data_IF_867247772616
#
_entry.id   IF_867247772616
#
_cell.length_a   1.000
_cell.length_b   1.000
_cell.length_c   1.000
_cell.angle_alpha   90.00
_cell.angle_beta   90.00
_cell.angle_gamma   90.00
#
_symmetry.space_group_name_H-M   'P 1'
#
loop_
_entity.id
_entity.type
_entity.pdbx_description
1 polymer ?
#
# COMPACT_ATOMS: atom_id res chain seq x y z
N UNK A 1 17.50 -22.22 7.60
CA UNK A 1 17.69 -20.99 6.60
C UNK A 1 15.64 -21.68 6.20
N UNK A 2 14.98 -20.85 5.93
CA UNK A 2 13.37 -21.18 4.79
C UNK A 2 13.69 -21.09 3.43
N UNK A 3 13.39 -21.74 2.41
CA UNK A 3 13.69 -21.69 1.38
C UNK A 3 13.34 -20.14 0.33
N UNK A 4 14.09 -19.62 -0.19
CA UNK A 4 13.74 -18.36 -0.69
C UNK A 4 12.48 -18.38 -1.58
N UNK A 5 12.72 -19.40 -2.25
CA UNK A 5 11.34 -19.69 -3.41
C UNK A 5 10.38 -19.71 -2.93
N UNK A 6 10.31 -20.51 -2.10
CA UNK A 6 8.63 -21.20 -1.25
C UNK A 6 7.96 -19.81 -0.10
N UNK A 7 9.37 -18.89 0.27
CA UNK A 7 9.36 -17.71 0.77
C UNK A 7 8.16 -16.55 0.07
N UNK A 8 9.07 -16.44 -1.21
CA UNK A 8 7.87 -15.45 -2.56
C UNK A 8 6.95 -16.00 -2.40
N UNK A 9 7.31 -17.22 -2.88
CA UNK A 9 5.44 -17.81 -3.40
C UNK A 9 4.44 -17.56 -2.41
N UNK A 10 4.53 -17.76 -0.55
CA UNK A 10 3.87 -17.30 0.35
C UNK A 10 3.62 -15.81 0.03
N UNK A 11 4.47 -15.35 0.51
CA UNK A 11 4.41 -13.82 -0.30
C UNK A 11 3.48 -13.09 -1.32
N UNK A 12 3.97 -13.72 -2.43
CA UNK A 12 2.72 -13.00 -3.69
C UNK A 12 1.22 -13.90 -3.38
N UNK A 13 0.95 -15.33 -2.48
CA UNK A 13 -0.21 -15.65 -2.19
C UNK A 13 -0.97 -14.80 -1.05
N UNK A 14 -0.06 -14.63 -0.14
CA UNK A 14 -0.95 -13.45 0.50
C UNK A 14 -1.13 -11.91 0.13
N UNK A 15 -0.47 -11.54 -0.99
CA UNK A 15 -0.37 -10.06 -1.66
C UNK A 15 -1.61 -10.74 -2.53
N UNK A 16 -1.83 -11.51 -3.23
CA UNK A 16 -3.20 -11.82 -4.44
C UNK A 16 -4.13 -11.66 -3.22
N UNK A 17 -4.21 -12.50 -2.19
CA UNK A 17 -5.27 -12.70 -1.04
C UNK A 17 -5.37 -11.00 -0.87
N UNK A 18 -4.74 -10.45 -0.73
CA UNK A 18 -4.73 -8.96 0.15
C UNK A 18 -5.81 -8.20 -0.49
N UNK A 19 -5.67 -8.08 -2.20
CA UNK A 19 -6.19 -7.21 -2.71
C UNK A 19 -7.74 -8.11 -3.22
N UNK A 20 -8.13 -9.50 -2.85
CA UNK A 20 -9.55 -9.95 -2.94
C UNK A 20 -10.19 -10.08 -1.87
N UNK A 21 -9.69 -9.21 -1.07
CA UNK A 21 -10.25 -8.92 0.55
C UNK A 21 -10.43 -7.51 0.19
N UNK A 22 -9.76 -6.83 -0.44
CA UNK A 22 -10.18 -5.38 -0.52
C UNK A 22 -11.61 -5.84 -1.18
N UNK A 23 -11.31 -5.72 -2.74
CA UNK A 23 -12.31 -6.79 -3.30
C UNK A 23 -13.65 -6.82 -2.80
N UNK A 24 -13.95 -7.91 -1.89
CA UNK A 24 -14.89 -8.46 -1.26
C UNK A 24 -15.76 -7.62 0.11
N UNK A 25 -14.44 -6.45 0.24
CA UNK A 25 -15.07 -5.64 1.23
C UNK A 25 -15.72 -3.87 -0.01
N UNK A 26 -15.74 -4.59 -1.16
CA UNK A 26 -15.75 -3.37 -1.99
C UNK A 26 -14.99 -2.22 -1.77
N UNK A 27 -13.65 -2.75 -2.03
CA UNK A 27 -12.79 -1.46 -1.99
C UNK A 27 -12.15 -1.67 -3.23
N UNK A 28 -11.63 -0.27 -3.41
CA UNK A 28 -10.89 -0.30 -4.53
C UNK A 28 -11.30 -0.68 -6.04
N UNK A 29 -12.50 -0.45 -6.33
CA UNK A 29 -13.18 -0.77 -7.69
C UNK A 29 -12.67 0.22 -8.45
N UNK A 30 -12.92 -0.10 -9.74
CA UNK A 30 -12.15 1.25 -10.78
C UNK A 30 -10.55 1.41 -10.48
N UNK A 31 -10.03 0.72 -10.29
CA UNK A 31 -8.57 0.90 -10.13
C UNK A 31 -7.94 2.40 -9.06
N UNK A 32 -8.98 2.49 -8.07
CA UNK A 32 -8.70 3.91 -7.34
C UNK A 32 -7.76 2.96 -5.96
N UNK A 33 -6.65 2.21 -6.29
CA UNK A 33 -6.05 1.55 -5.05
C UNK A 33 -4.93 0.77 -5.26
N UNK A 34 -3.78 0.33 -4.50
CA UNK A 34 -2.71 -0.50 -4.32
C UNK A 34 -2.04 -1.18 -3.60
N UNK A 35 -1.86 -2.07 -3.24
CA UNK A 35 -0.87 -2.98 -1.97
C UNK A 35 0.67 -3.27 -3.31
N UNK A 36 1.34 -2.94 -2.20
CA UNK A 36 2.65 -2.96 -2.75
C UNK A 36 3.30 -4.72 -0.98
N UNK A 37 4.16 -5.07 -1.46
CA UNK A 37 5.35 -5.52 -0.48
C UNK A 37 6.64 -5.90 -1.22
N UNK A 38 7.71 -5.82 -0.38
CA UNK A 38 8.88 -5.62 -0.68
C UNK A 38 9.30 -7.35 -1.03
N UNK A 39 10.42 -7.17 -2.28
CA UNK A 39 10.87 -8.78 -2.35
C UNK A 39 11.56 -8.96 -1.66
N UNK A 40 11.68 -10.11 -0.71
CA UNK A 40 12.48 -11.28 -0.32
C UNK A 40 13.74 -11.24 -0.29
N UNK A 41 14.10 -11.45 -1.53
CA UNK A 41 15.59 -11.49 -1.82
C UNK A 41 16.16 -9.91 -2.53
N UNK A 42 15.55 -9.12 -2.95
CA UNK A 42 15.94 -8.06 -3.06
C UNK A 42 15.03 -6.56 -2.70
N UNK A 43 15.64 -6.24 -1.49
CA UNK A 43 14.72 -5.63 -0.42
C UNK A 43 14.56 -4.03 -1.24
N UNK A 44 15.29 -3.82 -2.48
CA UNK A 44 15.27 -2.44 -3.17
C UNK A 44 14.07 -2.55 -3.74
N UNK A 45 13.30 -3.83 -4.30
CA UNK A 45 11.96 -4.06 -5.11
C UNK A 45 10.78 -4.20 -4.37
N UNK A 46 9.65 -3.77 -5.34
CA UNK A 46 8.20 -4.53 -4.72
C UNK A 46 7.67 -5.14 -5.63
N UNK A 47 6.37 -5.87 -4.86
CA UNK A 47 5.42 -6.68 -5.78
C UNK A 47 4.69 -5.85 -5.63
N UNK A 48 3.59 -5.81 -6.61
CA UNK A 48 2.36 -4.87 -7.15
C UNK A 48 1.85 -5.79 -7.94
N UNK A 49 0.01 -5.21 -7.78
CA UNK A 49 -0.68 -6.15 -8.95
C UNK A 49 -0.68 -5.52 -10.35
N UNK A 50 -0.41 -6.35 -11.36
CA UNK A 50 -0.49 -5.97 -12.64
C UNK A 50 -1.52 -4.99 -13.13
N UNK A 51 -1.30 -4.09 -13.49
CA UNK A 51 -2.07 -2.95 -14.39
C UNK A 51 -3.64 -3.43 -15.08
N UNK A 52 -4.56 -3.05 -14.43
CA UNK A 52 -5.92 -3.68 -15.15
C UNK A 52 -6.62 -4.83 -14.81
N UNK A 53 -5.56 -5.77 -13.78
CA UNK A 53 -6.07 -6.91 -13.14
C UNK A 53 -7.09 -6.79 -12.07
N UNK A 54 -8.74 -6.57 -12.68
CA UNK A 54 -8.98 -6.87 -11.91
C UNK A 54 -9.27 -7.07 -10.13
N UNK A 55 -9.13 -6.62 -8.81
CA UNK A 55 -8.72 -7.13 -7.65
C UNK A 55 -8.96 -8.26 -7.25
N UNK A 56 -10.81 -8.20 -7.34
CA UNK A 56 -11.39 -9.43 -7.30
C UNK A 56 -10.68 -11.16 -8.11
N UNK A 57 -10.11 -10.69 -8.70
CA UNK A 57 -9.54 -11.49 -9.96
C UNK A 57 -7.78 -11.78 -9.78
N UNK A 58 -7.48 -11.01 -8.69
CA UNK A 58 -5.54 -11.27 -8.41
C UNK A 58 -5.33 -12.60 -8.04
N UNK A 59 -4.50 -13.33 -9.16
CA UNK A 59 -3.68 -13.90 -8.75
C UNK A 59 -1.97 -14.09 -8.49
N UNK A 60 -1.26 -14.64 -7.64
CA UNK A 60 0.21 -14.77 -7.18
C UNK A 60 0.69 -14.46 -8.70
N UNK A 61 0.41 -15.14 -9.44
CA UNK A 61 0.92 -15.16 -10.82
C UNK A 61 0.59 -13.44 -12.03
N UNK A 62 -0.12 -12.46 -11.23
CA UNK A 62 -0.55 -11.63 -11.66
C UNK A 62 0.69 -10.60 -10.97
N UNK A 63 1.24 -10.60 -9.68
CA UNK A 63 1.87 -10.00 -9.53
C UNK A 63 3.27 -9.84 -10.42
N UNK A 64 3.42 -8.40 -10.77
CA UNK A 64 4.56 -7.80 -11.11
C UNK A 64 5.90 -7.41 -10.35
N UNK A 65 7.24 -7.41 -10.29
CA UNK A 65 7.82 -6.93 -9.69
C UNK A 65 8.48 -5.35 -10.44
N UNK A 66 8.40 -4.65 -9.51
CA UNK A 66 9.14 -2.95 -9.73
C UNK A 66 10.35 -2.97 -9.21
N UNK A 67 11.37 -2.68 -9.88
CA UNK A 67 13.16 -1.76 -10.13
C UNK A 67 12.67 -0.63 -9.05
N UNK A 68 13.65 -0.28 -8.73
CA UNK A 68 14.17 1.13 -7.84
C UNK A 68 13.94 2.10 -9.39
N UNK A 69 13.97 1.78 -10.18
CA UNK A 69 14.13 2.87 -11.57
C UNK A 69 12.32 3.28 -11.86
N UNK A 70 11.71 2.30 -10.99
CA UNK A 70 10.18 1.95 -11.52
C UNK A 70 10.13 1.68 -12.92
N UNK A 71 11.01 0.96 -13.47
CA UNK A 71 10.57 -0.28 -14.82
C UNK A 71 10.10 -1.47 -13.65
N UNK A 72 9.67 -2.03 -14.38
CA UNK A 72 8.45 -3.43 -13.63
C UNK A 72 7.96 -4.70 -14.96
N UNK A 73 8.55 -5.93 -14.63
CA UNK A 73 8.58 -6.87 -15.21
C UNK A 73 7.55 -8.20 -14.81
N UNK A 74 7.06 -8.80 -15.41
CA UNK A 74 6.19 -10.16 -14.61
C UNK A 74 7.16 -11.15 -14.40
N UNK A 75 6.83 -12.34 -13.77
CA UNK A 75 7.75 -13.26 -13.35
C UNK A 75 8.52 -13.70 -14.21
N UNK A 76 8.39 -13.78 -15.55
CA UNK A 76 9.31 -14.89 -16.28
C UNK A 76 10.50 -13.44 -17.17
N UNK A 77 10.25 -12.16 -16.35
CA UNK A 77 11.30 -10.99 -16.92
C UNK A 77 10.80 -10.22 -17.92
N UNK A 78 9.58 -10.31 -18.12
CA UNK A 78 9.04 -9.27 -19.55
C UNK A 78 8.53 -8.05 -18.90
N UNK A 79 8.68 -6.74 -19.80
CA UNK A 79 8.11 -5.68 -19.28
C UNK A 79 6.54 -5.72 -19.02
N UNK A 80 6.21 -5.07 -18.38
CA UNK A 80 5.09 -5.74 -17.38
C UNK A 80 4.35 -4.20 -16.92
N UNK A 81 3.05 -4.05 -17.33
CA UNK A 81 2.25 -1.97 -16.69
C UNK A 81 2.16 -2.36 -15.19
N UNK A 82 2.04 -1.48 -15.00
CA UNK A 82 1.43 -0.78 -13.13
C UNK A 82 0.74 0.16 -13.51
N UNK A 83 -0.01 0.26 -12.04
CA UNK A 83 -0.11 1.83 -11.97
C UNK A 83 0.50 2.63 -10.93
N UNK A 84 1.46 3.30 -11.95
CA UNK A 84 2.56 4.49 -11.64
C UNK A 84 2.37 4.75 -10.22
N UNK A 85 1.34 5.37 -9.79
CA UNK A 85 0.66 6.12 -8.58
C UNK A 85 1.20 5.13 -7.33
N UNK A 86 1.35 4.04 -7.52
CA UNK A 86 1.56 2.92 -6.43
C UNK A 86 2.67 3.07 -6.21
N UNK A 87 3.64 2.92 -7.73
CA UNK A 87 5.08 3.12 -7.06
C UNK A 87 5.63 4.80 -6.51
N UNK A 88 5.02 5.60 -7.51
CA UNK A 88 5.07 7.37 -6.66
C UNK A 88 4.76 7.57 -5.31
N UNK A 89 3.96 6.73 -4.35
CA UNK A 89 3.74 6.86 -3.13
C UNK A 89 4.73 5.58 -2.75
N UNK A 90 4.31 4.44 -2.86
CA UNK A 90 4.94 3.24 -2.37
C UNK A 90 6.24 3.27 -1.96
N UNK A 91 6.97 3.08 -2.70
CA UNK A 91 8.86 3.46 -3.20
C UNK A 91 9.43 4.26 -2.28
N UNK A 92 9.05 5.45 -2.37
CA UNK A 92 9.91 6.74 -1.16
C UNK A 92 9.49 6.10 0.37
N UNK A 93 8.54 5.32 0.39
CA UNK A 93 8.21 4.56 2.09
C UNK A 93 8.68 3.73 2.51
N UNK A 94 8.67 2.94 1.44
CA UNK A 94 9.54 1.52 1.47
C UNK A 94 10.98 1.94 1.21
N UNK A 95 11.72 2.84 0.93
CA UNK A 95 13.12 3.54 0.72
C UNK A 95 13.55 3.96 1.90
N UNK A 96 12.57 4.65 2.99
CA UNK A 96 13.29 5.32 3.77
C UNK A 96 12.91 4.29 5.54
N UNK A 97 11.96 3.63 5.05
CA UNK A 97 11.57 2.90 5.88
C UNK A 97 11.46 1.31 5.74
N UNK A 98 12.70 0.44 6.12
CA UNK A 98 13.16 -0.61 5.76
C UNK A 98 12.15 -2.32 6.70
N UNK A 99 11.73 -1.57 7.86
CA UNK A 99 10.81 -1.84 8.66
C UNK A 99 9.80 -2.43 7.57
N UNK A 100 9.32 -1.50 7.28
CA UNK A 100 7.68 -1.50 6.36
C UNK A 100 8.25 -2.55 5.26
N UNK A 101 7.88 -3.53 5.33
CA UNK A 101 8.00 -4.42 4.37
C UNK A 101 6.65 -5.03 3.35
N UNK A 102 5.55 -3.94 3.79
CA UNK A 102 3.84 -3.66 2.69
C UNK A 102 3.55 -2.42 3.50
N UNK A 103 2.81 -2.02 1.95
CA UNK A 103 1.87 -0.68 2.31
C UNK A 103 0.41 -0.60 1.39
N UNK A 104 -0.61 -0.41 1.75
CA UNK A 104 -1.83 -0.27 1.37
C UNK A 104 -2.53 1.21 0.98
N UNK A 105 -2.95 1.20 0.13
CA UNK A 105 -3.61 2.63 -0.02
C UNK A 105 -4.77 2.30 -1.12
N UNK A 106 -6.28 2.79 -0.49
CA UNK A 106 -7.25 2.54 -1.30
C UNK A 106 -8.48 3.74 -0.95
N UNK A 107 -9.10 4.15 -2.11
CA UNK A 107 -10.36 5.21 -1.89
C UNK A 107 -11.45 4.14 -1.39
N UNK A 108 -12.23 4.91 -0.10
CA UNK A 108 -13.32 4.03 0.46
C UNK A 108 -14.65 4.57 0.76
N UNK A 109 -15.51 4.14 1.41
CA UNK A 109 -16.48 4.90 1.40
C UNK A 109 -16.43 5.68 2.50
N UNK A 110 -15.99 5.36 3.50
CA UNK A 110 -15.69 6.25 4.90
C UNK A 110 -14.36 6.89 5.29
N UNK A 111 -13.24 6.59 4.53
CA UNK A 111 -11.65 6.91 4.89
C UNK A 111 -11.75 7.97 4.00
N UNK A 112 -11.80 7.81 2.90
CA UNK A 112 -11.82 9.16 1.67
C UNK A 112 -12.91 10.42 2.14
N UNK A 113 -14.06 10.46 2.77
CA UNK A 113 -14.66 11.79 3.14
C UNK A 113 -14.06 11.93 4.71
N UNK A 114 -13.86 11.29 5.00
CA UNK A 114 -13.25 11.09 6.65
C UNK A 114 -11.58 12.09 6.40
N UNK A 115 -11.05 11.76 4.97
CA UNK A 115 -9.54 12.32 5.04
C UNK A 115 -10.34 13.56 4.41
N UNK A 116 -10.95 14.01 3.96
CA UNK A 116 -11.56 15.71 3.77
C UNK A 116 -11.89 16.51 4.47
N UNK A 117 -11.74 15.68 5.88
CA UNK A 117 -12.06 16.50 7.13
C UNK A 117 -11.19 17.22 7.76
N UNK A 118 -9.86 17.00 7.26
CA UNK A 118 -8.27 17.29 7.80
C UNK A 118 -8.55 17.20 8.94
N UNK A 119 -8.74 15.83 9.40
CA UNK A 119 -8.40 16.16 10.88
C UNK A 119 -8.06 14.59 11.41
N UNK A 120 -7.10 14.35 12.74
CA UNK A 120 -7.03 13.26 13.15
C UNK A 120 -8.09 12.33 13.73
N UNK A 121 -7.72 10.91 13.65
CA UNK A 121 -9.04 10.09 14.53
C UNK A 121 -8.56 10.30 16.22
N UNK A 122 -9.69 10.38 16.46
CA UNK A 122 -10.29 10.54 18.05
C UNK A 122 -9.89 9.21 18.57
N UNK A 123 -9.44 9.13 19.41
CA UNK A 123 -9.22 7.99 20.52
C UNK A 123 -11.19 7.46 21.19
N UNK A 124 -12.09 7.24 20.42
CA UNK A 124 -13.66 7.45 21.27
C UNK A 124 -13.89 6.20 20.86
N UNK A 125 -13.97 5.21 20.41
CA UNK A 125 -13.89 3.84 20.39
C UNK A 125 -12.65 3.11 20.42
N UNK A 126 -12.71 1.23 21.12
CA UNK A 126 -11.65 0.58 21.27
C UNK A 126 -10.86 0.08 19.82
N UNK A 127 -11.10 0.19 18.56
CA UNK A 127 -10.86 0.32 17.63
C UNK A 127 -9.82 1.31 17.20
N UNK A 128 -10.49 2.59 17.40
CA UNK A 128 -9.75 3.79 17.24
C UNK A 128 -8.69 4.07 18.30
N UNK A 129 -8.52 3.38 19.87
CA UNK A 129 -7.37 3.73 20.11
C UNK A 129 -6.12 3.04 19.80
N UNK A 130 -5.95 1.88 18.72
CA UNK A 130 -5.25 1.13 18.65
C UNK A 130 -4.00 2.48 17.61
N UNK A 131 -4.52 3.51 17.15
CA UNK A 131 -4.32 4.42 16.12
C UNK A 131 -3.71 5.57 17.30
N UNK A 132 -4.05 5.84 18.34
CA UNK A 132 -3.80 6.82 18.90
C UNK A 132 -2.25 7.29 19.35
N UNK A 133 -1.66 8.44 18.85
CA UNK A 133 -0.28 8.94 18.79
C UNK A 133 0.47 7.91 17.62
N UNK A 134 -0.44 7.08 17.09
CA UNK A 134 0.28 6.23 15.89
C UNK A 134 -0.22 6.34 14.51
N UNK A 135 -0.49 7.64 14.44
CA UNK A 135 -1.40 8.14 12.18
C UNK A 135 -0.60 9.30 12.52
N UNK A 136 -0.50 9.91 11.26
CA UNK A 136 -0.23 11.05 10.55
C UNK A 136 -1.34 11.32 9.79
N UNK A 137 -1.68 13.11 9.83
CA UNK A 137 -2.18 13.70 8.77
C UNK A 137 -1.29 13.96 7.65
N UNK A 138 -1.64 13.81 6.39
CA UNK A 138 -0.51 14.43 5.45
C UNK A 138 -1.77 15.78 4.68
N UNK A 139 -1.50 16.92 5.23
CA UNK A 139 -2.20 17.94 4.23
C UNK A 139 -1.43 18.56 3.83
N UNK A 140 -1.33 18.13 2.37
CA UNK A 140 -0.56 19.25 1.23
C UNK A 140 -1.72 19.30 -0.06
N UNK A 141 -1.39 20.01 -0.82
CA UNK A 141 -2.25 20.86 -2.16
C UNK A 141 -1.92 19.50 -2.90
N UNK A 142 -1.11 19.05 -3.26
CA UNK A 142 -0.49 17.98 -4.20
C UNK A 142 -2.02 16.75 -3.70
N UNK A 143 -2.73 16.29 -3.80
CA UNK A 143 -4.02 15.62 -3.94
C UNK A 143 -3.14 14.17 -4.80
N UNK A 144 -3.08 14.85 -6.42
CA UNK A 144 -3.00 13.60 -7.20
C UNK A 144 -0.87 13.14 -7.31
N UNK A 145 -0.79 12.14 -6.50
CA UNK A 145 0.57 12.08 -6.42
C UNK A 145 1.03 11.52 -8.17
N UNK A 146 1.86 12.37 -8.83
CA UNK A 146 2.76 12.26 -10.26
C UNK A 146 3.59 12.03 -10.31
N UNK A 147 4.52 11.95 -8.76
CA UNK A 147 6.03 11.43 -9.12
C UNK A 147 6.32 11.26 -7.61
N UNK A 148 7.70 10.77 -7.32
CA UNK A 148 7.95 10.20 -6.18
C UNK A 148 8.14 11.00 -5.01
N UNK A 149 8.43 12.47 -5.82
CA UNK A 149 8.79 13.79 -4.53
C UNK A 149 7.41 14.05 -3.91
N UNK A 150 6.11 13.97 -4.28
CA UNK A 150 4.66 13.48 -3.67
C UNK A 150 4.88 12.71 -2.56
N UNK A 151 5.45 11.17 -3.06
CA UNK A 151 5.25 10.25 -2.27
C UNK A 151 6.18 10.31 -0.74
N UNK A 152 7.37 11.12 -1.17
CA UNK A 152 8.34 11.91 -0.40
C UNK A 152 8.01 12.56 0.98
N UNK A 153 7.57 13.03 0.71
CA UNK A 153 6.64 14.19 1.50
C UNK A 153 5.60 13.34 2.38
N UNK A 154 4.96 12.20 1.76
CA UNK A 154 3.95 11.43 2.36
C UNK A 154 4.86 10.71 3.29
N UNK A 155 5.89 10.33 3.03
CA UNK A 155 6.47 9.27 4.00
C UNK A 155 7.48 10.07 4.68
N UNK A 156 7.72 11.19 4.49
CA UNK A 156 8.22 12.18 5.89
C UNK A 156 6.52 12.46 6.80
N UNK A 157 5.74 12.74 6.50
CA UNK A 157 4.50 13.08 7.20
C UNK A 157 4.30 11.94 7.91
N UNK A 158 4.53 10.27 7.34
CA UNK A 158 3.98 9.21 7.87
C UNK A 158 4.94 8.44 9.14
N UNK A 159 6.74 9.00 8.98
CA UNK A 159 7.37 8.99 10.11
C UNK A 159 8.19 7.61 10.33
N UNK A 160 7.65 7.52 11.47
CA UNK A 160 7.67 5.91 12.30
C UNK A 160 6.18 5.26 12.47
N UNK A 161 5.18 6.28 12.05
CA UNK A 161 3.31 5.77 12.35
C UNK A 161 3.27 4.51 11.39
N UNK A 162 2.45 3.79 11.83
CA UNK A 162 1.78 2.64 10.96
C UNK A 162 0.50 3.47 9.97
N UNK A 163 -0.22 4.60 9.98
CA UNK A 163 -0.45 4.63 9.21
C UNK A 163 -1.16 6.62 8.82
N UNK A 164 -1.21 6.90 7.59
CA UNK A 164 -1.34 8.34 7.23
C UNK A 164 -2.65 8.68 6.73
N UNK A 165 -3.32 10.07 6.91
CA UNK A 165 -4.49 10.34 6.25
C UNK A 165 -4.36 10.99 5.18
N UNK A 166 -4.35 10.90 4.27
CA UNK A 166 -4.13 11.81 3.07
C UNK A 166 -5.22 12.58 2.67
N UNK A 167 -5.19 14.03 3.55
CA UNK A 167 -6.45 14.59 3.01
C UNK A 167 -6.74 14.98 1.82
N UNK A 168 -8.34 14.96 1.66
CA UNK A 168 -9.04 15.19 0.42
C UNK A 168 -8.96 13.89 -0.47
N UNK A 169 -7.66 12.76 -0.26
CA UNK A 169 -7.63 11.33 -0.74
C UNK A 169 -7.95 10.18 -0.55
N UNK A 170 -7.81 9.73 1.14
CA UNK A 170 -8.03 8.40 1.41
C UNK A 170 -6.95 8.35 2.08
N UNK A 171 -6.82 6.69 2.91
CA UNK A 171 -5.97 6.50 3.75
C UNK A 171 -4.92 5.51 3.35
N UNK A 172 -3.58 5.75 3.96
CA UNK A 172 -2.84 4.61 3.51
C UNK A 172 -2.69 4.12 5.17
N UNK A 173 -1.74 2.63 4.85
CA UNK A 173 -1.25 2.07 6.13
C UNK A 173 -0.43 1.28 5.32
N UNK A 174 0.71 0.95 6.86
CA UNK A 174 1.90 0.37 5.96
C UNK A 174 1.87 -1.09 7.58
N UNK A 175 2.79 -1.73 6.88
CA UNK A 175 3.06 -3.52 7.95
C UNK A 175 4.38 -4.07 7.55
N UNK A 176 4.50 -5.06 8.52
CA UNK A 176 5.93 -5.84 8.44
C UNK A 176 5.29 -6.86 7.47
N UNK A 177 4.21 -6.96 6.82
CA UNK A 177 3.65 -7.88 5.73
C UNK A 177 2.53 -7.74 4.91
N UNK A 178 1.70 -8.14 3.85
CA UNK A 178 0.53 -8.01 3.41
C UNK A 178 -0.29 -7.92 4.32
N UNK A 179 -0.65 -9.13 5.42
CA UNK A 179 -1.31 -9.02 6.33
C UNK A 179 -1.69 -7.90 6.97
N UNK A 180 -0.65 -7.55 7.55
CA UNK A 180 -0.05 -6.29 9.33
C UNK A 180 -0.74 -5.14 8.60
N UNK A 181 -0.42 -4.73 7.01
CA UNK A 181 -0.85 -3.75 6.72
C UNK A 181 -2.18 -3.25 6.27
N UNK A 182 -2.72 -4.99 5.55
CA UNK A 182 -4.44 -4.41 5.72
C UNK A 182 -4.70 -4.68 6.87
N UNK A 183 -3.93 -6.10 7.77
CA UNK A 183 -5.06 -5.78 9.11
C UNK A 183 -5.29 -3.93 9.72
N UNK A 184 -4.21 -3.29 9.63
CA UNK A 184 -4.27 -1.87 10.28
C UNK A 184 -5.23 -1.06 9.00
N UNK A 185 -5.48 -1.49 7.74
CA UNK A 185 -5.99 -0.38 6.96
C UNK A 185 -7.65 -0.90 7.27
N UNK A 186 -8.28 -2.50 7.40
CA UNK A 186 -9.48 -2.78 7.62
C UNK A 186 -9.61 -2.10 9.37
N UNK A 187 -8.81 -1.84 10.26
CA UNK A 187 -9.12 -1.00 11.51
C UNK A 187 -9.33 0.16 11.45
N UNK A 188 -8.72 0.82 10.52
CA UNK A 188 -8.69 2.14 10.18
C UNK A 188 -10.06 2.59 9.69
N UNK A 189 -10.56 2.11 8.66
CA UNK A 189 -11.63 2.18 8.00
C UNK A 189 -12.73 1.63 8.59
#
# INVERSE_FOLDING_TARGET
MADPVAERARLLDDLATSYRLFAALRWGELGDGHITCRDTERSDHMWLLRYRVPFEQAQSSDMVLVAPDGSATDQDGRPARINNTAYHIHHPIHEVRPDVTAAAHVHTAWGTPFAAERRMIEPITQESTLFFEDHALFDDEEVQILSCDGGKRIAVALGEYRAVILANHGLLTVGSSPADAIGWFVLME
#
